data_IF_831797698912
#
_entry.id   IF_831797698912
#
_cell.length_a   1.000
_cell.length_b   1.000
_cell.length_c   1.000
_cell.angle_alpha   90.00
_cell.angle_beta   90.00
_cell.angle_gamma   90.00
#
_symmetry.space_group_name_H-M   'P 1'
#
loop_
_entity.id
_entity.type
_entity.pdbx_description
1 polymer ?
#
# COMPACT_ATOMS: atom_id res chain seq x y z
N UNK A 1 -6.86 1.59 -8.15
CA UNK A 1 -6.25 0.99 -6.08
C UNK A 1 -4.45 1.20 -6.31
N UNK A 2 -4.25 2.50 -7.08
CA UNK A 2 -2.41 2.65 -6.85
C UNK A 2 -1.89 2.57 -5.76
N UNK A 3 -2.38 2.36 -4.57
CA UNK A 3 -1.15 2.14 -3.43
C UNK A 3 -1.17 0.85 -2.77
N UNK A 4 -2.16 -0.28 -3.15
CA UNK A 4 -1.95 -1.55 -3.05
C UNK A 4 -0.90 -2.14 -3.87
N UNK A 5 -0.75 -1.64 -5.13
CA UNK A 5 -0.13 -1.98 -6.25
C UNK A 5 1.40 -1.04 -5.95
N UNK A 6 1.42 -0.04 -5.52
CA UNK A 6 2.82 1.14 -5.07
C UNK A 6 3.56 -0.28 -3.82
N UNK A 7 2.67 -1.01 -2.91
CA UNK A 7 3.12 -1.61 -1.54
C UNK A 7 3.62 -2.86 -2.20
N UNK A 8 2.84 -3.06 -3.34
CA UNK A 8 3.36 -4.87 -3.84
C UNK A 8 4.94 -4.64 -4.60
N UNK A 9 4.96 -3.44 -5.13
CA UNK A 9 6.39 -3.40 -5.79
C UNK A 9 7.84 -2.82 -5.10
N UNK A 10 7.44 -2.65 -3.69
CA UNK A 10 7.91 -2.18 -2.49
C UNK A 10 8.52 -3.94 -1.76
N UNK A 11 7.59 -4.38 -1.61
CA UNK A 11 7.87 -5.67 -0.85
C UNK A 11 8.89 -6.41 -0.98
N UNK A 12 9.60 -6.49 0.37
CA UNK A 12 10.76 -7.16 -0.15
C UNK A 12 12.53 -6.39 -0.63
N UNK A 13 11.80 -5.37 -1.50
CA UNK A 13 13.19 -4.35 -1.76
C UNK A 13 13.82 -3.55 -0.23
N UNK A 14 15.14 -3.13 -1.37
CA UNK A 14 15.90 -2.55 -0.49
C UNK A 14 15.50 -1.30 0.14
N UNK A 15 14.50 -0.56 -0.39
CA UNK A 15 13.69 0.72 -0.62
C UNK A 15 13.02 0.75 0.51
N UNK A 16 11.89 -0.91 0.23
CA UNK A 16 10.95 -1.15 1.25
C UNK A 16 10.56 0.07 2.49
N UNK A 17 11.65 0.27 3.39
CA UNK A 17 11.27 1.01 4.71
C UNK A 17 11.56 2.61 4.13
N UNK A 18 12.07 3.03 2.69
CA UNK A 18 12.06 4.28 2.16
C UNK A 18 10.92 4.42 1.87
N UNK A 19 10.05 3.52 0.65
CA UNK A 19 9.19 3.64 -0.01
C UNK A 19 7.59 3.51 0.75
N UNK A 20 7.30 2.61 1.67
CA UNK A 20 6.44 1.81 2.86
C UNK A 20 6.70 2.47 3.98
N UNK A 21 7.49 3.23 4.81
CA UNK A 21 8.09 3.19 5.85
C UNK A 21 6.36 4.28 6.57
N UNK A 22 6.10 4.55 7.32
CA UNK A 22 4.74 5.42 8.34
C UNK A 22 5.43 6.91 7.93
N UNK A 23 5.98 7.17 8.37
CA UNK A 23 6.96 8.72 9.00
C UNK A 23 7.29 9.44 6.92
N UNK A 24 7.46 8.24 6.02
CA UNK A 24 8.39 8.21 4.42
C UNK A 24 6.70 8.03 3.09
N UNK A 25 6.08 7.14 3.96
CA UNK A 25 5.07 6.76 2.72
C UNK A 25 4.06 8.52 2.13
N UNK A 26 3.73 8.91 3.39
CA UNK A 26 2.50 9.93 2.97
C UNK A 26 4.01 10.94 1.43
N UNK A 27 5.14 10.76 2.09
CA UNK A 27 6.04 12.02 1.33
C UNK A 27 6.33 11.26 -0.12
N UNK A 28 6.63 9.70 0.05
CA UNK A 28 6.61 9.34 -1.29
C UNK A 28 5.58 9.54 -2.25
N UNK A 29 4.42 9.10 -1.66
CA UNK A 29 3.09 9.37 -2.43
C UNK A 29 2.32 10.98 -2.95
N UNK A 30 3.44 11.69 -2.00
CA UNK A 30 2.79 13.16 -2.04
C UNK A 30 1.30 13.20 -1.79
N UNK A 31 0.58 12.95 -0.72
CA UNK A 31 -0.72 12.76 -0.25
C UNK A 31 -0.03 13.69 0.74
N UNK A 32 -1.26 14.21 1.32
CA UNK A 32 -1.82 14.89 2.40
C UNK A 32 -1.70 14.03 3.71
N UNK A 33 -1.62 14.01 5.06
CA UNK A 33 -1.65 12.99 6.19
C UNK A 33 -3.22 13.03 6.04
N UNK A 34 -4.34 13.71 6.31
CA UNK A 34 -5.41 13.31 6.63
C UNK A 34 -6.07 12.32 5.20
N UNK A 35 -5.59 12.45 4.40
CA UNK A 35 -6.10 11.96 3.23
C UNK A 35 -5.68 10.58 3.37
N UNK A 36 -4.20 10.45 3.45
CA UNK A 36 -2.73 8.86 3.98
C UNK A 36 -3.74 8.19 5.07
N UNK A 37 -3.63 9.23 5.89
CA UNK A 37 -4.75 8.29 7.10
C UNK A 37 -5.72 7.53 6.62
N UNK A 38 -6.61 8.40 6.38
CA UNK A 38 -8.22 7.42 5.86
C UNK A 38 -7.69 6.79 4.88
N UNK A 39 -7.00 6.80 3.67
CA UNK A 39 -6.69 5.31 2.48
C UNK A 39 -6.18 4.54 3.79
N UNK A 40 -5.31 4.17 4.86
CA UNK A 40 -4.56 3.57 5.46
C UNK A 40 -5.69 2.85 6.47
N UNK A 41 -6.74 3.65 7.03
CA UNK A 41 -7.44 3.26 8.14
C UNK A 41 -8.78 2.37 7.11
N UNK A 42 -9.67 2.58 6.09
CA UNK A 42 -9.83 1.83 5.28
C UNK A 42 -9.05 0.36 4.62
N UNK A 43 -8.13 0.75 3.78
CA UNK A 43 -7.50 -0.88 3.56
C UNK A 43 -6.62 -1.95 4.68
N UNK A 44 -6.94 -1.31 6.11
CA UNK A 44 -6.39 -1.74 6.84
C UNK A 44 -7.75 -2.53 7.72
N UNK A 45 -8.69 -1.60 7.58
CA UNK A 45 -10.44 -2.15 7.88
C UNK A 45 -11.06 -3.23 6.80
N UNK A 46 -10.29 -3.06 5.53
CA UNK A 46 -10.50 -4.06 4.41
C UNK A 46 -9.58 -5.52 4.60
N UNK A 47 -8.59 -5.97 5.46
CA UNK A 47 -7.39 -6.12 5.75
C UNK A 47 -6.63 -6.56 4.23
N UNK A 48 -6.17 -5.54 3.77
CA UNK A 48 -5.78 -5.09 2.61
C UNK A 48 -4.46 -5.11 3.04
N UNK A 49 -4.28 -4.14 4.40
CA UNK A 49 -2.87 -3.75 5.04
C UNK A 49 -2.69 -4.25 6.21
N UNK A 50 -1.28 -4.56 6.76
CA UNK A 50 -1.19 -4.65 7.90
C UNK A 50 0.11 -3.64 8.61
N UNK A 51 0.32 -3.66 10.17
CA UNK A 51 1.39 -2.52 10.03
C UNK A 51 2.31 -3.40 11.20
N UNK A 52 3.81 -3.16 10.10
CA UNK A 52 5.04 -3.78 10.82
C UNK A 52 5.61 -2.95 12.02
N UNK A 53 6.67 -2.87 12.57
CA UNK A 53 7.67 -2.03 12.50
C UNK A 53 7.84 -1.08 12.40
N UNK A 54 8.66 -1.28 10.94
CA UNK A 54 8.92 -0.85 9.85
C UNK A 54 8.52 -0.44 8.52
N UNK A 55 7.66 -0.59 8.68
CA UNK A 55 6.54 -0.31 7.03
C UNK A 55 4.91 -0.79 7.05
N UNK A 56 4.57 0.02 6.16
CA UNK A 56 3.38 -0.85 6.09
C UNK A 56 2.86 -2.28 4.72
N UNK A 57 2.66 -2.98 4.95
CA UNK A 57 3.02 -4.35 4.50
C UNK A 57 1.64 -4.67 3.83
N UNK A 58 1.17 -5.38 2.71
CA UNK A 58 0.37 -6.52 2.70
C UNK A 58 -0.24 -7.35 2.79
N UNK A 59 -1.21 -7.62 3.42
CA UNK A 59 -1.68 -9.20 3.68
C UNK A 59 -1.87 -9.57 2.56
N UNK A 60 -2.05 -11.03 2.58
CA UNK A 60 -2.10 -11.98 1.45
C UNK A 60 -3.90 -11.44 0.98
N UNK A 61 -4.80 -11.17 1.45
CA UNK A 61 -5.66 -10.40 0.68
C UNK A 61 -5.75 -9.49 -0.22
N UNK A 62 -4.55 -8.19 0.48
CA UNK A 62 -3.91 -6.98 0.05
C UNK A 62 -3.40 -7.72 -1.23
N UNK A 63 -2.35 -8.47 -1.28
CA UNK A 63 -1.77 -9.03 -2.67
C UNK A 63 -2.72 -9.36 -3.83
N UNK A 64 -3.90 -10.02 -3.55
CA UNK A 64 -4.37 -10.37 -4.50
C UNK A 64 -5.58 -9.27 -4.94
N UNK A 65 -5.87 -8.69 -4.37
CA UNK A 65 -6.74 -7.02 -4.11
C UNK A 65 -5.97 -6.67 -5.27
N UNK A 66 -4.43 -6.33 -5.04
CA UNK A 66 -3.51 -5.17 -5.78
C UNK A 66 -3.29 -5.97 -6.99
N UNK A 67 -2.75 -7.42 -7.33
CA UNK A 67 -2.78 -8.21 -8.59
C UNK A 67 -4.44 -7.78 -9.60
N UNK A 68 -5.56 -8.77 -9.03
CA UNK A 68 -6.57 -8.35 -9.31
C UNK A 68 -6.93 -6.54 -9.44
N UNK A 69 -7.12 -5.42 -8.74
CA UNK A 69 -6.80 -4.65 -9.33
C UNK A 69 -6.46 -3.64 -10.63
N UNK A 70 -5.04 -4.46 -10.94
CA UNK A 70 -4.11 -4.01 -12.08
C UNK A 70 -5.02 -4.55 -13.23
N UNK A 71 -4.88 -6.24 -13.13
CA UNK A 71 -5.42 -6.57 -14.25
C UNK A 71 -7.26 -6.14 -14.74
N UNK A 72 -7.92 -5.35 -13.99
CA UNK A 72 -8.89 -4.60 -14.24
C UNK A 72 -8.48 -4.12 -15.37
N UNK A 73 -7.74 -2.78 -14.82
CA UNK A 73 -7.36 -1.81 -15.33
C UNK A 73 -7.06 -1.99 -16.96
N UNK A 74 -6.67 -3.57 -17.53
CA UNK A 74 -6.62 -3.81 -18.93
C UNK A 74 -7.62 -4.86 -19.18
N UNK A 75 -8.34 -5.51 -18.58
CA UNK A 75 -9.49 -6.44 -18.93
C UNK A 75 -10.70 -5.20 -19.65
N UNK A 76 -10.63 -5.25 -20.84
CA UNK A 76 -11.81 -4.84 -21.75
C UNK A 76 -12.72 -5.81 -22.26
#
# INVERSE_FOLDING_TARGET
MMFLFHLYNHDGSEDEAREAGFDTIQAQLHWDAAFTSNIMALLKKEDCIEFTVDAVKLTEQGRINSVRNYEALFSK
#
